data_IF_807557963309
#
_entry.id   IF_807557963309
#
_cell.length_a   1.000
_cell.length_b   1.000
_cell.length_c   1.000
_cell.angle_alpha   90.00
_cell.angle_beta   90.00
_cell.angle_gamma   90.00
#
_symmetry.space_group_name_H-M   'P 1'
#
loop_
_entity.id
_entity.type
_entity.pdbx_description
1 polymer ?
#
# COMPACT_ATOMS: atom_id res chain seq x y z
N UNK A 1 4.73 9.33 23.69
CA UNK A 1 4.99 8.86 22.03
C UNK A 1 4.31 7.58 22.35
N UNK A 2 3.44 7.51 20.78
CA UNK A 2 2.31 6.25 20.42
C UNK A 2 3.92 5.37 19.44
N UNK A 3 3.82 4.22 19.98
CA UNK A 3 4.19 2.66 19.03
C UNK A 3 3.35 1.88 18.63
N UNK A 4 2.86 1.38 16.97
CA UNK A 4 2.31 0.77 16.55
C UNK A 4 2.87 -0.69 16.42
N UNK A 5 2.05 -1.70 17.64
CA UNK A 5 2.80 -2.78 18.34
C UNK A 5 3.20 -3.83 16.94
N UNK A 6 2.05 -3.81 15.77
CA UNK A 6 2.69 -3.90 14.65
C UNK A 6 3.13 -3.85 13.60
N UNK A 7 3.24 -2.82 13.29
CA UNK A 7 4.56 -2.25 12.03
C UNK A 7 6.01 -2.06 12.81
N UNK A 8 5.53 -1.17 14.16
CA UNK A 8 6.61 -0.06 14.38
C UNK A 8 7.02 1.07 14.26
N UNK A 9 5.32 1.59 13.39
CA UNK A 9 5.47 2.82 13.06
C UNK A 9 5.38 3.89 14.57
N UNK A 10 6.34 5.33 14.59
CA UNK A 10 6.10 5.70 15.94
C UNK A 10 5.52 7.29 15.82
N UNK A 11 4.50 7.85 16.51
CA UNK A 11 3.81 8.73 16.73
C UNK A 11 4.42 9.83 17.56
N UNK A 12 5.37 10.82 16.86
CA UNK A 12 6.08 11.65 17.01
C UNK A 12 5.40 12.97 18.24
N UNK A 13 4.01 12.87 18.00
CA UNK A 13 2.94 13.99 18.63
C UNK A 13 2.56 14.71 17.73
N UNK A 14 3.07 14.79 16.22
CA UNK A 14 2.41 15.77 14.88
C UNK A 14 2.18 14.40 13.49
N UNK A 15 3.18 13.25 13.60
CA UNK A 15 2.89 12.55 12.30
C UNK A 15 3.06 11.54 13.18
N UNK A 16 2.61 10.14 11.96
CA UNK A 16 3.00 8.83 12.10
C UNK A 16 4.29 8.63 11.36
N UNK A 17 5.83 8.17 11.88
CA UNK A 17 6.86 7.40 11.44
C UNK A 17 6.98 6.69 11.02
N UNK A 18 7.09 6.22 9.72
CA UNK A 18 7.32 4.22 9.79
C UNK A 18 8.69 3.90 9.76
N UNK A 19 9.57 4.46 9.36
CA UNK A 19 11.20 3.95 9.73
C UNK A 19 11.86 5.09 10.75
N UNK A 20 11.47 4.95 11.78
CA UNK A 20 12.28 5.94 13.13
C UNK A 20 13.45 6.44 12.72
N UNK A 21 13.87 7.39 12.48
CA UNK A 21 15.89 7.50 12.68
C UNK A 21 16.16 7.30 14.33
N UNK A 22 17.81 7.00 14.18
CA UNK A 22 18.68 7.23 15.39
C UNK A 22 17.87 8.55 16.49
N UNK A 23 17.76 9.65 16.30
CA UNK A 23 17.37 10.44 17.41
C UNK A 23 16.12 10.51 17.86
N UNK A 24 15.35 9.33 16.41
CA UNK A 24 13.68 9.94 17.29
C UNK A 24 13.36 8.07 18.07
N UNK A 25 14.07 7.14 17.94
CA UNK A 25 13.93 6.23 18.91
C UNK A 25 15.04 6.59 19.96
N UNK A 26 15.97 7.69 20.43
CA UNK A 26 16.47 7.44 21.57
C UNK A 26 15.62 8.78 22.52
N UNK A 27 14.44 9.49 21.68
CA UNK A 27 13.70 10.38 22.17
C UNK A 27 12.70 9.41 22.91
N UNK A 28 11.98 8.06 22.16
CA UNK A 28 11.42 7.25 22.34
C UNK A 28 11.68 6.32 23.38
N UNK A 29 12.68 5.91 24.07
CA UNK A 29 13.46 5.20 24.92
C UNK A 29 13.39 6.20 26.02
N UNK A 30 13.21 7.69 26.33
CA UNK A 30 13.29 8.42 27.00
C UNK A 30 12.36 8.90 27.19
N UNK A 31 11.15 8.76 26.62
CA UNK A 31 9.66 8.97 26.78
C UNK A 31 8.72 7.81 27.05
N UNK A 32 7.44 8.33 27.55
CA UNK A 32 6.95 7.10 27.89
C UNK A 32 6.09 6.93 26.80
N UNK A 33 5.93 5.43 26.48
CA UNK A 33 5.50 4.86 25.32
C UNK A 33 3.82 4.60 25.71
N UNK A 34 3.46 4.56 24.97
CA UNK A 34 1.88 4.04 24.83
C UNK A 34 1.47 3.23 23.36
N UNK A 35 0.89 2.50 23.49
CA UNK A 35 0.76 0.90 21.96
C UNK A 35 -0.47 1.35 21.26
N UNK A 36 -0.29 1.99 20.41
CA UNK A 36 -1.76 2.21 19.55
C UNK A 36 -1.58 2.02 18.07
N UNK A 37 -2.67 1.13 17.33
CA UNK A 37 -1.87 1.19 16.13
C UNK A 37 -2.22 2.09 15.24
N UNK A 38 -1.16 2.35 14.30
CA UNK A 38 -1.31 3.17 13.07
C UNK A 38 -2.77 3.31 12.72
N UNK A 39 -2.60 4.47 11.49
CA UNK A 39 -4.08 4.52 10.43
C UNK A 39 -4.00 3.26 9.48
N UNK A 40 -2.74 2.57 9.15
CA UNK A 40 -2.61 1.63 8.07
C UNK A 40 -2.98 0.23 9.03
N UNK A 41 -2.30 -0.37 10.23
CA UNK A 41 -2.71 -1.15 10.59
C UNK A 41 -4.02 -1.47 11.17
N UNK A 42 -4.90 0.09 11.52
CA UNK A 42 -6.22 -0.34 11.43
C UNK A 42 -6.90 -0.36 10.51
N UNK A 43 -6.69 0.17 9.59
CA UNK A 43 -7.44 -0.12 8.44
C UNK A 43 -7.17 -1.84 7.91
N UNK A 44 -5.96 -2.44 7.53
CA UNK A 44 -6.18 -3.24 7.81
C UNK A 44 -6.83 -4.60 8.30
N UNK A 45 -6.78 -4.65 9.96
CA UNK A 45 -7.56 -5.19 10.86
C UNK A 45 -9.03 -4.79 10.70
N UNK A 46 -9.25 -3.61 10.67
CA UNK A 46 -11.04 -3.41 9.85
C UNK A 46 -11.65 -3.83 8.88
N UNK A 47 -10.27 -4.73 7.94
CA UNK A 47 -10.82 -5.24 6.26
C UNK A 47 -11.38 -3.98 6.20
N UNK A 48 -10.69 -2.82 5.97
CA UNK A 48 -11.05 -1.47 5.48
C UNK A 48 -9.93 -1.63 3.93
N UNK A 49 -10.57 -1.84 2.95
CA UNK A 49 -10.24 -1.81 1.30
C UNK A 49 -10.85 -0.59 0.75
N UNK A 50 -9.95 0.16 0.04
CA UNK A 50 -10.58 1.29 -0.69
C UNK A 50 -10.12 1.43 -1.81
N UNK A 51 -9.33 0.18 -2.40
CA UNK A 51 -8.82 0.27 -3.97
C UNK A 51 -8.53 -1.00 -3.99
N UNK A 52 -8.75 -1.39 -5.45
CA UNK A 52 -8.93 -3.11 -5.99
C UNK A 52 -7.95 -2.67 -7.65
N UNK A 53 -6.84 -2.99 -7.64
CA UNK A 53 -5.30 -2.99 -9.04
C UNK A 53 -5.61 -4.99 -9.04
N UNK A 54 -6.35 -5.02 -10.54
CA UNK A 54 -6.14 -5.98 -11.44
C UNK A 54 -5.25 -5.55 -12.53
N UNK A 55 -3.97 -7.14 -12.09
CA UNK A 55 -3.39 -6.66 -13.56
C UNK A 55 -3.26 -8.28 -13.80
N UNK A 56 -3.73 -8.00 -15.64
CA UNK A 56 -3.93 -9.67 -16.40
C UNK A 56 -3.15 -9.46 -17.44
N UNK A 57 -3.56 -10.38 -17.94
CA UNK A 57 -2.69 -10.89 -19.50
C UNK A 57 -1.69 -12.04 -19.64
N UNK A 58 -0.73 -12.58 -20.61
CA UNK A 58 0.21 -13.84 -20.45
C UNK A 58 1.55 -12.56 -19.86
N UNK A 59 1.62 -11.35 -20.01
CA UNK A 59 2.81 -11.02 -19.43
C UNK A 59 2.92 -11.04 -18.24
N UNK A 60 1.77 -11.46 -17.60
CA UNK A 60 2.43 -11.09 -16.02
C UNK A 60 2.72 -12.47 -15.70
N UNK A 61 1.89 -13.69 -16.27
CA UNK A 61 2.56 -14.96 -16.25
C UNK A 61 4.01 -14.95 -15.92
N UNK A 62 4.34 -14.27 -17.58
CA UNK A 62 5.94 -14.48 -17.75
C UNK A 62 6.74 -13.43 -16.75
N UNK A 63 6.58 -12.54 -16.24
CA UNK A 63 7.20 -11.32 -15.25
C UNK A 63 6.33 -11.18 -14.21
N UNK A 64 5.94 -12.38 -13.27
CA UNK A 64 5.60 -12.16 -12.04
C UNK A 64 6.30 -12.01 -10.80
N UNK A 65 7.29 -12.16 -11.04
CA UNK A 65 8.55 -11.71 -10.02
C UNK A 65 8.34 -10.10 -9.72
N UNK A 66 9.03 -9.82 -11.51
CA UNK A 66 9.16 -8.16 -11.55
C UNK A 66 8.06 -7.70 -10.90
N UNK A 67 6.68 -7.67 -11.88
CA UNK A 67 5.86 -7.33 -11.40
C UNK A 67 5.47 -6.80 -10.18
N UNK A 68 5.35 -8.49 -9.48
CA UNK A 68 5.58 -8.53 -7.30
C UNK A 68 6.41 -7.35 -7.14
N UNK A 69 7.89 -7.59 -7.35
CA UNK A 69 8.78 -6.76 -6.36
C UNK A 69 8.19 -5.40 -6.78
N UNK A 70 7.90 -4.45 -8.16
CA UNK A 70 7.61 -3.18 -8.60
C UNK A 70 6.45 -2.75 -7.41
N UNK A 71 4.98 -3.46 -7.75
CA UNK A 71 4.19 -3.44 -6.63
C UNK A 71 4.66 -3.22 -5.36
N UNK A 72 5.11 -3.97 -4.46
CA UNK A 72 5.80 -3.89 -3.29
C UNK A 72 6.34 -2.28 -3.22
N UNK A 73 7.21 -2.61 -4.45
CA UNK A 73 8.11 -1.06 -4.18
C UNK A 73 7.36 0.41 -3.86
N UNK A 74 6.62 0.20 -4.98
CA UNK A 74 5.59 0.90 -5.12
C UNK A 74 5.02 1.55 -3.55
N UNK A 75 4.24 0.31 -3.13
CA UNK A 75 3.17 0.53 -1.42
C UNK A 75 4.56 1.06 -0.51
N UNK A 76 5.80 0.34 -0.94
CA UNK A 76 6.58 0.96 0.68
C UNK A 76 6.76 2.09 0.61
N UNK A 77 7.04 3.15 -0.67
CA UNK A 77 7.18 4.24 -0.94
C UNK A 77 5.86 5.03 -0.72
N UNK A 78 4.56 4.39 -0.91
CA UNK A 78 3.46 5.23 -0.35
C UNK A 78 3.20 5.22 0.85
N UNK A 79 3.84 4.12 1.52
CA UNK A 79 3.40 4.22 2.91
C UNK A 79 4.47 5.28 3.89
N UNK A 80 5.50 5.10 3.11
CA UNK A 80 6.56 6.07 4.13
C UNK A 80 5.87 7.54 3.85
N UNK A 81 4.86 7.93 2.59
CA UNK A 81 4.56 9.18 2.60
C UNK A 81 2.76 9.24 3.53
N UNK A 82 2.03 8.29 3.12
CA UNK A 82 1.19 7.99 4.14
C UNK A 82 0.99 6.83 4.94
N UNK A 83 1.04 6.57 6.28
CA UNK A 83 1.11 5.52 7.03
C UNK A 83 -0.19 4.60 6.60
N UNK A 84 -1.43 4.99 6.49
CA UNK A 84 -2.78 4.69 5.99
C UNK A 84 -2.60 4.09 4.83
N UNK A 85 -1.95 4.42 3.90
CA UNK A 85 -2.14 3.71 2.69
C UNK A 85 -0.57 2.01 3.10
N UNK A 86 -1.87 0.94 2.50
CA UNK A 86 -0.71 0.00 2.60
C UNK A 86 -1.55 -1.13 1.88
N UNK A 87 -1.00 -2.03 1.79
CA UNK A 87 -1.81 -3.01 0.66
C UNK A 87 -2.43 -4.10 1.61
N UNK A 88 -3.38 -4.36 1.69
CA UNK A 88 -4.31 -5.34 2.23
C UNK A 88 -4.06 -6.61 2.10
N UNK A 89 -3.78 -7.15 0.61
CA UNK A 89 -3.89 -8.57 0.34
C UNK A 89 -3.27 -8.32 -1.25
N UNK A 90 -2.40 -9.55 -1.61
CA UNK A 90 -2.14 -9.55 -3.14
C UNK A 90 -2.36 -11.24 -3.52
N UNK A 91 -3.33 -11.38 -4.32
CA UNK A 91 -3.65 -12.86 -4.76
C UNK A 91 -3.37 -12.88 -6.25
N UNK A 92 -2.71 -14.33 -6.48
CA UNK A 92 -2.88 -14.68 -7.75
C UNK A 92 -3.95 -15.50 -8.33
N UNK A 93 -4.70 -14.79 -9.45
CA UNK A 93 -6.35 -14.90 -9.89
C UNK A 93 -5.75 -15.32 -11.34
N UNK A 94 -5.90 -16.70 -11.60
CA UNK A 94 -6.12 -16.94 -13.28
C UNK A 94 -4.00 -16.71 -13.78
N UNK A 95 -4.68 -15.84 -14.57
CA UNK A 95 -2.72 -15.50 -15.27
C UNK A 95 -2.22 -14.05 -14.80
N UNK A 96 -3.74 -13.10 -13.63
CA UNK A 96 -3.06 -12.30 -13.10
C UNK A 96 -2.66 -12.30 -11.83
N UNK A 97 -3.27 -10.86 -11.11
CA UNK A 97 -2.35 -10.34 -10.02
C UNK A 97 -3.71 -9.27 -9.31
N UNK A 98 -4.61 -9.87 -8.71
CA UNK A 98 -5.50 -8.54 -7.69
C UNK A 98 -4.49 -8.48 -6.80
N UNK A 99 -4.60 -7.23 -6.31
CA UNK A 99 -3.83 -6.28 -4.90
C UNK A 99 -5.10 -5.38 -4.59
N UNK A 100 -5.67 -5.29 -3.73
CA UNK A 100 -6.23 -4.86 -2.35
C UNK A 100 -5.46 -3.69 -1.77
N UNK A 101 -5.78 -2.08 -1.36
CA UNK A 101 -5.32 -1.52 -0.95
C UNK A 101 -6.69 -0.65 -0.14
N UNK A 102 -5.44 -0.43 0.84
CA UNK A 102 -6.53 0.41 2.23
C UNK A 102 -6.36 1.94 1.75
N UNK A 103 -5.75 2.52 0.33
CA UNK A 103 -6.01 3.75 0.28
C UNK A 103 -6.47 3.89 -1.37
N UNK A 104 -6.92 4.42 -1.88
CA UNK A 104 -7.29 4.94 -3.46
C UNK A 104 -6.89 4.84 -3.52
N UNK A 105 -5.44 6.52 -3.27
CA UNK A 105 -4.66 7.02 -4.20
C UNK A 105 -3.58 5.70 -4.25
N UNK A 106 -3.33 4.66 -3.46
CA UNK A 106 -1.96 3.87 -3.36
C UNK A 106 -2.44 3.36 -4.67
N UNK A 107 -3.71 2.75 -4.95
CA UNK A 107 -4.47 1.78 -5.85
C UNK A 107 -3.97 2.18 -7.62
N UNK A 108 -4.56 3.47 -7.14
CA UNK A 108 -4.44 4.19 -8.29
C UNK A 108 -2.78 4.44 -8.84
N UNK A 109 -2.16 4.75 -8.06
CA UNK A 109 -0.52 4.93 -8.34
C UNK A 109 0.10 3.53 -8.72
N UNK A 110 0.17 2.51 -8.12
CA UNK A 110 0.27 1.18 -8.27
C UNK A 110 -0.13 1.09 -9.71
N UNK A 111 -1.47 1.34 -10.59
CA UNK A 111 -1.94 0.86 -11.59
C UNK A 111 -0.80 1.77 -12.39
N UNK A 112 -0.56 3.15 -12.11
CA UNK A 112 -0.08 4.17 -13.23
C UNK A 112 2.15 3.95 -12.98
N UNK A 113 2.55 3.05 -11.76
CA UNK A 113 4.10 2.86 -12.33
C UNK A 113 3.35 1.39 -13.11
N UNK A 114 2.72 0.56 -12.70
CA UNK A 114 2.66 -0.86 -13.47
C UNK A 114 2.97 -0.25 -15.22
N UNK A 115 1.70 0.74 -15.60
CA UNK A 115 1.93 1.18 -17.20
C UNK A 115 3.20 1.71 -17.43
N UNK A 116 3.41 2.67 -16.61
CA UNK A 116 5.23 3.17 -17.01
C UNK A 116 6.10 2.51 -16.78
N UNK A 117 6.29 1.57 -16.09
CA UNK A 117 7.32 0.14 -16.53
C UNK A 117 6.95 -0.68 -17.56
N UNK A 118 6.32 -1.44 -17.33
CA UNK A 118 5.59 -2.16 -18.61
C UNK A 118 4.31 -2.05 -19.97
N UNK A 119 4.28 -0.98 -19.48
CA UNK A 119 2.95 -0.51 -21.03
C UNK A 119 1.60 -1.19 -20.65
N UNK A 120 1.09 -1.53 -21.94
CA UNK A 120 -0.31 -2.13 -21.50
C UNK A 120 -1.26 -0.86 -20.86
N UNK A 121 -2.50 -1.31 -21.02
CA UNK A 121 -3.52 -0.89 -21.55
C UNK A 121 -4.33 -0.85 -19.85
N UNK A 122 -4.50 0.92 -19.51
CA UNK A 122 -4.59 0.60 -18.16
C UNK A 122 -5.96 1.39 -18.08
N UNK A 123 -6.68 1.13 -17.21
CA UNK A 123 -7.75 2.05 -16.78
C UNK A 123 -8.61 2.24 -15.21
N UNK A 124 -9.14 2.93 -14.79
CA UNK A 124 -9.18 3.76 -13.77
C UNK A 124 -11.35 3.39 -13.56
N UNK A 125 -11.91 3.20 -12.35
CA UNK A 125 -13.41 2.87 -12.47
C UNK A 125 -13.15 3.80 -10.84
N UNK A 126 -13.44 5.06 -10.47
CA UNK A 126 -13.53 5.27 -9.43
C UNK A 126 -15.70 5.90 -8.98
N UNK A 127 -15.46 5.12 -7.46
CA UNK A 127 -16.55 5.23 -7.02
C UNK A 127 -16.39 6.39 -5.99
N UNK A 128 -17.17 7.20 -6.46
CA UNK A 128 -16.70 8.80 -5.81
C UNK A 128 -17.64 8.54 -4.30
N UNK A 129 -18.68 7.98 -3.94
CA UNK A 129 -19.43 7.86 -3.09
C UNK A 129 -19.07 6.72 -2.06
N UNK A 130 -18.17 6.04 -1.86
CA UNK A 130 -17.38 5.09 -1.26
C UNK A 130 -16.25 5.39 -0.87
N UNK A 131 -15.58 6.20 -1.72
CA UNK A 131 -14.19 6.58 -2.16
C UNK A 131 -13.16 5.00 -2.42
N UNK A 132 -13.90 4.62 -3.42
CA UNK A 132 -13.38 2.95 -4.08
C UNK A 132 -13.16 3.74 -4.93
N UNK A 133 -11.61 2.75 -6.19
CA UNK A 133 -11.25 2.97 -6.92
C UNK A 133 -10.98 1.57 -7.58
N UNK A 134 -11.36 1.34 -8.63
CA UNK A 134 -11.24 -0.17 -9.52
C UNK A 134 -9.68 0.01 -10.22
N UNK A 135 -8.79 -0.54 -10.55
CA UNK A 135 -7.48 0.29 -11.49
C UNK A 135 -7.43 -1.30 -12.30
N UNK A 136 -7.58 -1.66 -13.65
CA UNK A 136 -7.59 -2.19 -14.39
C UNK A 136 -6.47 -2.28 -15.51
N UNK A 137 -5.64 -3.29 -15.15
CA UNK A 137 -4.23 -3.45 -15.90
C UNK A 137 -4.39 -4.35 -17.15
N UNK A 138 -4.07 -4.36 -18.10
CA UNK A 138 -3.79 -5.78 -19.12
C UNK A 138 -2.48 -5.55 -20.05
N UNK A 139 -2.25 -6.89 -19.54
CA UNK A 139 -1.07 -6.79 -21.33
C UNK A 139 -0.81 -7.94 -21.95
N UNK A 140 -1.11 -8.88 -23.01
CA UNK A 140 -0.67 -9.96 -23.36
C UNK A 140 0.76 -9.68 -23.85
#
# INVERSE_FOLDING_TARGET
MKVCPECGAVYDGHHWVTEPDKELLRKLAKSKKEKELCPGCLRIERQQVEGVVTLKGAFIDSHLEEVENLVRRVAKNGWHQNVAARIFEIKREGDGLVIETTDEHLAERIGKEVEKAFKGDLEFKWQKKDRFVRVSWQRE
#
